data_IF_111800510554
#
_entry.id   IF_111800510554
#
_cell.length_a   1.000
_cell.length_b   1.000
_cell.length_c   1.000
_cell.angle_alpha   90.00
_cell.angle_beta   90.00
_cell.angle_gamma   90.00
#
_symmetry.space_group_name_H-M   'P 1'
#
loop_
_entity.id
_entity.type
_entity.pdbx_description
1 polymer ?
#
# COMPACT_ATOMS: atom_id res chain seq x y z
N UNK A 1 31.73 -60.70 -30.07
CA UNK A 1 31.12 -59.88 -29.57
C UNK A 1 31.74 -59.71 -28.08
N UNK A 2 32.42 -58.56 -27.76
CA UNK A 2 33.15 -58.01 -26.75
C UNK A 2 32.63 -56.83 -25.97
N UNK A 3 32.28 -57.17 -24.73
CA UNK A 3 31.25 -55.88 -24.22
C UNK A 3 32.39 -55.42 -23.16
N UNK A 4 32.69 -53.69 -23.58
CA UNK A 4 33.46 -52.94 -23.21
C UNK A 4 32.86 -52.73 -22.27
N UNK A 5 33.31 -53.61 -20.63
CA UNK A 5 33.03 -52.85 -19.36
C UNK A 5 33.21 -51.85 -19.26
N UNK A 6 31.59 -50.85 -18.82
CA UNK A 6 31.99 -49.39 -18.31
C UNK A 6 32.53 -49.67 -17.19
N UNK A 7 33.40 -48.48 -17.06
CA UNK A 7 34.20 -48.11 -15.74
C UNK A 7 33.19 -47.30 -14.98
N UNK A 8 32.12 -48.02 -13.49
CA UNK A 8 31.10 -47.19 -13.07
C UNK A 8 31.69 -46.18 -11.91
N UNK A 9 33.18 -45.78 -12.27
CA UNK A 9 33.94 -44.70 -10.96
C UNK A 9 33.63 -43.34 -11.95
N UNK A 10 33.81 -43.83 -13.18
CA UNK A 10 33.66 -42.51 -13.92
C UNK A 10 32.42 -41.81 -14.41
N UNK A 11 31.66 -42.97 -14.26
CA UNK A 11 30.04 -42.56 -14.73
C UNK A 11 29.32 -41.96 -13.49
N UNK A 12 29.60 -42.32 -11.98
CA UNK A 12 29.61 -41.42 -11.27
C UNK A 12 29.46 -40.41 -10.62
N UNK A 13 31.18 -40.12 -11.27
CA UNK A 13 31.89 -38.65 -11.04
C UNK A 13 30.99 -37.58 -12.17
N UNK A 14 30.49 -38.05 -13.08
CA UNK A 14 29.57 -36.87 -13.80
C UNK A 14 27.95 -36.82 -13.62
N UNK A 15 27.77 -37.77 -13.14
CA UNK A 15 26.11 -37.82 -12.52
C UNK A 15 26.47 -36.45 -11.10
N UNK A 16 27.20 -36.74 -10.25
CA UNK A 16 27.14 -35.91 -9.14
C UNK A 16 27.29 -34.20 -9.93
N UNK A 17 28.00 -34.08 -11.02
CA UNK A 17 28.80 -32.19 -11.48
C UNK A 17 27.11 -32.14 -11.81
N UNK A 18 26.75 -32.61 -12.89
CA UNK A 18 25.25 -31.97 -13.13
C UNK A 18 23.96 -31.99 -12.13
N UNK A 19 24.13 -32.80 -10.92
CA UNK A 19 23.16 -32.41 -9.98
C UNK A 19 23.94 -31.32 -9.52
N UNK A 20 24.60 -30.74 -8.95
CA UNK A 20 24.99 -29.70 -8.09
C UNK A 20 25.32 -28.44 -9.26
N UNK A 21 25.16 -28.50 -10.20
CA UNK A 21 25.03 -27.08 -10.96
C UNK A 21 23.53 -27.38 -11.60
N UNK A 22 22.20 -27.94 -11.56
CA UNK A 22 21.46 -27.76 -11.70
C UNK A 22 20.77 -27.41 -9.88
N UNK A 23 21.31 -28.01 -9.13
CA UNK A 23 20.47 -27.12 -7.48
C UNK A 23 21.17 -25.95 -7.41
N UNK A 24 22.33 -25.57 -7.90
CA UNK A 24 22.98 -24.40 -8.16
C UNK A 24 21.95 -22.91 -8.70
N UNK A 25 21.84 -23.69 -10.12
CA UNK A 25 20.98 -23.12 -10.81
C UNK A 25 19.62 -22.57 -10.59
N UNK A 26 18.74 -23.82 -9.56
CA UNK A 26 17.59 -23.52 -9.33
C UNK A 26 17.55 -22.15 -7.73
N UNK A 27 18.70 -21.72 -7.12
CA UNK A 27 18.42 -21.27 -6.05
C UNK A 27 18.83 -19.57 -6.45
N UNK A 28 19.10 -18.96 -7.75
CA UNK A 28 18.81 -18.24 -8.05
C UNK A 28 17.75 -17.23 -9.20
N UNK A 29 16.69 -18.43 -9.60
CA UNK A 29 15.78 -18.58 -10.33
C UNK A 29 14.27 -18.44 -8.96
N UNK A 30 14.60 -18.38 -7.72
CA UNK A 30 13.53 -18.22 -6.94
C UNK A 30 14.00 -16.74 -5.91
N UNK A 31 14.16 -16.00 -6.41
CA UNK A 31 13.91 -14.39 -5.24
C UNK A 31 12.29 -14.50 -5.58
N UNK A 32 11.97 -14.59 -4.43
CA UNK A 32 10.27 -14.17 -4.13
C UNK A 32 10.00 -13.06 -4.55
N UNK A 33 8.82 -12.67 -5.37
CA UNK A 33 9.35 -11.78 -5.90
C UNK A 33 8.26 -11.23 -4.69
N UNK A 34 8.67 -9.89 -4.51
CA UNK A 34 8.07 -8.80 -2.78
C UNK A 34 7.02 -8.89 -3.19
N UNK A 35 5.69 -8.79 -2.86
CA UNK A 35 4.34 -8.39 -3.47
C UNK A 35 4.68 -7.13 -4.01
N UNK A 36 4.39 -6.69 -5.18
CA UNK A 36 4.68 -4.78 -5.36
C UNK A 36 3.31 -5.01 -4.39
N UNK A 37 3.85 -3.89 -3.42
CA UNK A 37 2.82 -2.96 -2.58
C UNK A 37 2.28 -2.56 -3.71
N UNK A 38 1.31 -2.52 -4.66
CA UNK A 38 0.83 -1.54 -4.63
C UNK A 38 0.29 -0.51 -3.91
N UNK A 39 0.84 0.16 -3.95
CA UNK A 39 0.75 1.75 -3.44
C UNK A 39 -0.72 2.17 -3.84
N UNK A 40 -1.79 1.84 -3.29
CA UNK A 40 -3.27 2.11 -3.05
C UNK A 40 -3.04 3.39 -3.71
N UNK A 41 -3.50 4.12 -4.72
CA UNK A 41 -3.43 5.62 -5.44
C UNK A 41 -4.29 6.21 -4.24
N UNK A 42 -4.02 6.68 -3.54
CA UNK A 42 -5.10 7.75 -2.90
C UNK A 42 -5.35 9.04 -3.85
N UNK A 43 -6.28 9.15 -3.90
CA UNK A 43 -7.22 10.17 -5.10
C UNK A 43 -7.00 11.60 -4.07
N UNK A 44 -7.08 12.71 -4.91
CA UNK A 44 -6.55 13.84 -4.33
C UNK A 44 -8.16 14.60 -3.92
N UNK A 45 -8.08 15.41 -2.67
CA UNK A 45 -9.08 15.22 -2.45
C UNK A 45 -9.43 16.89 -1.62
N UNK A 46 -10.42 17.59 -2.01
CA UNK A 46 -10.59 18.72 -0.84
C UNK A 46 -11.22 18.57 0.52
N UNK A 47 -10.57 18.88 1.48
CA UNK A 47 -10.66 18.66 2.63
C UNK A 47 -11.45 19.89 3.32
N UNK A 48 -12.26 18.97 4.56
CA UNK A 48 -13.42 20.22 5.39
C UNK A 48 -13.28 19.54 6.54
N UNK A 49 -12.90 20.73 7.49
CA UNK A 49 -13.64 20.24 9.17
C UNK A 49 -15.45 20.36 9.33
N UNK A 50 -15.50 19.40 10.50
CA UNK A 50 -16.79 19.21 10.60
C UNK A 50 -16.88 19.38 12.02
N UNK A 51 -18.27 19.85 11.89
CA UNK A 51 -18.93 20.80 13.42
C UNK A 51 -19.23 18.96 14.60
N UNK A 52 -19.57 19.18 15.48
CA UNK A 52 -20.24 18.29 16.54
C UNK A 52 -21.53 17.96 16.03
N UNK A 53 -22.31 18.53 15.16
CA UNK A 53 -23.40 18.39 14.72
C UNK A 53 -23.16 17.30 13.16
N UNK A 54 -22.08 17.14 12.64
CA UNK A 54 -21.57 16.33 11.62
C UNK A 54 -22.15 17.50 10.06
N UNK A 55 -21.93 18.31 9.96
CA UNK A 55 -21.79 19.17 9.35
C UNK A 55 -20.60 19.82 8.46
N UNK A 56 -20.09 20.47 7.39
CA UNK A 56 -19.41 21.13 6.56
C UNK A 56 -19.04 22.17 7.15
N UNK A 57 -18.01 22.52 7.38
CA UNK A 57 -17.91 24.02 8.07
C UNK A 57 -16.71 24.75 7.32
N UNK A 58 -15.12 24.67 7.39
CA UNK A 58 -14.72 25.08 6.57
C UNK A 58 -13.68 24.20 5.42
N UNK A 59 -13.35 24.81 4.10
CA UNK A 59 -12.21 24.08 3.68
C UNK A 59 -11.35 24.20 4.06
N UNK A 60 -9.80 23.55 4.51
CA UNK A 60 -8.64 23.59 4.89
C UNK A 60 -7.98 23.34 3.64
N UNK A 61 -8.00 23.36 2.85
CA UNK A 61 -6.59 23.36 1.83
C UNK A 61 -7.32 23.67 0.36
N UNK A 62 -6.36 25.07 -0.18
CA UNK A 62 -7.21 25.57 -1.55
C UNK A 62 -6.96 24.58 -3.09
N UNK A 63 -5.84 23.47 -2.85
CA UNK A 63 -5.60 22.55 -3.73
C UNK A 63 -5.86 21.29 -3.28
N UNK A 64 -6.57 20.44 -4.22
CA UNK A 64 -6.73 18.63 -3.49
C UNK A 64 -5.54 17.90 -3.49
N UNK A 65 -5.38 17.65 -2.27
CA UNK A 65 -4.29 16.43 -2.08
C UNK A 65 -4.68 15.45 -1.48
N UNK A 66 -3.52 14.76 -1.18
CA UNK A 66 -3.88 12.98 -0.54
C UNK A 66 -4.45 13.16 0.85
N UNK A 67 -4.55 11.94 1.66
CA UNK A 67 -5.14 11.57 2.64
C UNK A 67 -3.70 10.98 3.50
N UNK A 68 -2.43 10.89 2.96
CA UNK A 68 -1.21 10.78 3.71
C UNK A 68 -0.53 11.95 3.96
N UNK A 69 -1.14 13.13 2.76
CA UNK A 69 -0.40 14.92 2.78
C UNK A 69 -1.22 15.36 4.16
N UNK A 70 -2.13 14.74 4.47
CA UNK A 70 -3.05 16.15 4.89
C UNK A 70 -3.11 15.40 6.34
N UNK A 71 -2.76 14.35 6.67
CA UNK A 71 -2.53 13.74 8.04
C UNK A 71 -1.33 14.50 8.67
N UNK A 72 -1.49 13.80 9.66
CA UNK A 72 -0.08 14.34 10.89
C UNK A 72 1.34 13.72 10.18
N UNK A 73 2.24 14.87 10.03
CA UNK A 73 2.99 14.21 9.57
C UNK A 73 3.59 14.22 8.01
N UNK A 74 2.47 14.48 7.62
CA UNK A 74 2.02 14.40 5.63
C UNK A 74 3.09 16.10 5.62
N UNK A 75 3.50 15.66 4.17
CA UNK A 75 3.97 17.52 3.43
C UNK A 75 3.22 18.87 3.75
N UNK A 76 1.62 18.56 3.73
CA UNK A 76 0.71 19.65 3.59
C UNK A 76 -0.51 19.34 4.64
N UNK A 77 0.60 19.00 6.27
CA UNK A 77 -1.02 18.80 7.19
C UNK A 77 -1.68 19.74 7.02
N UNK A 78 -2.79 19.46 6.95
CA UNK A 78 -4.08 19.81 7.84
C UNK A 78 -4.80 19.64 8.74
N UNK A 79 -4.19 18.82 9.49
CA UNK A 79 -4.75 18.10 10.75
C UNK A 79 -3.96 17.30 11.36
N UNK A 80 -4.20 17.45 13.00
CA UNK A 80 -2.93 16.29 13.66
C UNK A 80 -4.10 15.00 14.43
N UNK A 81 -4.77 14.42 12.98
CA UNK A 81 -5.28 13.14 13.23
C UNK A 81 -4.91 12.21 12.61
N UNK A 82 -4.23 11.20 13.40
CA UNK A 82 -3.79 10.16 13.09
C UNK A 82 -4.44 8.79 12.45
N UNK A 83 -6.04 8.81 11.99
CA UNK A 83 -6.69 7.75 12.23
C UNK A 83 -6.62 6.52 12.16
N UNK A 84 -6.92 6.41 13.86
CA UNK A 84 -6.76 5.69 14.41
C UNK A 84 -8.10 4.94 15.41
N UNK A 85 -9.01 6.07 15.51
CA UNK A 85 -10.67 5.57 16.26
C UNK A 85 -11.30 5.62 14.92
N UNK A 86 -12.98 5.00 15.08
CA UNK A 86 -13.78 5.29 14.35
C UNK A 86 -14.14 6.60 13.81
N UNK A 87 -13.96 8.06 14.57
CA UNK A 87 -14.77 9.09 15.05
C UNK A 87 -13.99 10.32 13.81
N UNK A 88 -15.13 10.10 12.90
CA UNK A 88 -14.06 11.15 11.73
C UNK A 88 -13.92 12.89 12.51
N UNK A 89 -13.08 13.11 12.30
CA UNK A 89 -11.70 14.38 11.89
C UNK A 89 -11.88 15.46 11.11
N UNK A 90 -11.36 15.04 9.69
CA UNK A 90 -12.00 16.13 8.54
C UNK A 90 -12.44 14.87 7.19
N UNK A 91 -13.10 15.39 6.63
CA UNK A 91 -14.08 14.72 5.47
C UNK A 91 -13.07 14.98 4.39
N UNK A 92 -12.90 14.37 3.21
CA UNK A 92 -12.54 14.85 1.66
C UNK A 92 -13.23 14.47 0.42
N UNK A 93 -13.66 15.03 -0.28
CA UNK A 93 -14.38 15.46 -1.59
C UNK A 93 -13.58 15.23 -2.91
N UNK A 94 -13.69 15.04 -3.48
CA UNK A 94 -13.20 15.01 -5.10
C UNK A 94 -13.64 16.24 -5.84
N UNK A 95 -14.55 17.07 -5.14
CA UNK A 95 -14.97 18.17 -5.97
C UNK A 95 -15.37 19.12 -4.65
N UNK A 96 -15.21 20.44 -4.92
CA UNK A 96 -16.03 21.31 -4.09
C UNK A 96 -17.20 20.95 -3.22
N UNK A 97 -17.32 21.38 -2.29
CA UNK A 97 -18.37 20.98 -1.74
C UNK A 97 -19.33 22.11 -0.78
N UNK A 98 -20.55 22.74 -0.99
CA UNK A 98 -20.96 23.77 0.07
C UNK A 98 -21.32 23.85 1.28
N UNK A 99 -20.59 24.49 2.02
CA UNK A 99 -20.57 24.62 3.60
C UNK A 99 -21.76 24.52 4.27
N UNK A 100 -22.17 24.24 5.53
CA UNK A 100 -23.63 23.45 6.07
C UNK A 100 -24.14 22.18 6.01
N UNK A 101 -23.60 22.09 4.93
CA UNK A 101 -24.18 20.32 4.63
C UNK A 101 -23.92 19.18 5.56
N UNK A 102 -25.16 18.66 5.41
CA UNK A 102 -24.51 16.81 6.58
C UNK A 102 -23.69 16.37 5.89
N UNK A 103 -22.49 15.75 6.40
CA UNK A 103 -21.61 14.69 6.03
C UNK A 103 -22.54 13.29 6.00
N UNK A 104 -22.53 12.46 4.67
CA UNK A 104 -23.06 11.45 4.53
C UNK A 104 -22.62 10.34 5.66
N UNK A 105 -23.99 9.72 6.22
CA UNK A 105 -23.50 8.59 7.38
C UNK A 105 -22.13 7.64 6.90
N UNK A 106 -21.95 7.42 5.83
CA UNK A 106 -20.60 6.42 5.72
C UNK A 106 -19.84 7.17 4.45
N UNK A 107 -18.34 7.07 5.18
CA UNK A 107 -17.84 7.84 3.87
C UNK A 107 -16.41 6.98 3.64
N UNK A 108 -16.31 6.72 2.72
CA UNK A 108 -15.05 5.82 1.98
C UNK A 108 -13.63 6.40 2.94
N UNK A 109 -13.35 4.99 3.23
CA UNK A 109 -11.81 5.38 4.32
C UNK A 109 -10.67 6.18 3.52
N UNK A 110 -10.73 6.58 2.43
CA UNK A 110 -9.83 7.09 1.70
C UNK A 110 -10.21 8.51 1.51
N UNK A 111 -11.49 8.72 2.06
CA UNK A 111 -11.95 10.27 1.96
C UNK A 111 -12.29 10.36 3.00
N UNK A 112 -11.62 9.64 3.98
CA UNK A 112 -11.64 10.60 6.08
C UNK A 112 -10.39 10.04 6.34
N UNK A 113 -10.55 11.55 7.61
CA UNK A 113 -9.38 10.98 8.46
C UNK A 113 -9.84 11.40 9.83
N UNK A 114 -9.59 9.91 10.69
CA UNK A 114 -9.95 10.13 11.97
C UNK A 114 -9.41 10.42 13.18
N UNK A 115 -9.89 10.71 14.11
CA UNK A 115 -8.60 10.89 15.31
C UNK A 115 -7.85 9.89 15.88
N UNK A 116 -6.52 10.55 16.42
CA UNK A 116 -6.05 10.04 17.00
C UNK A 116 -6.65 8.78 18.45
N UNK A 117 -6.55 7.92 18.81
CA UNK A 117 -6.85 7.60 20.51
C UNK A 117 -6.09 8.14 21.35
#
# INVERSE_FOLDING_TARGET
>A
MNTKSFNRKTWLGAMFTFVLVAVLGLTFAFKPAKPAVEKKVQPSLYWYSISPTNTLQAQLNTSPQTKDDSMENGANSLTNCKDETPKVCIIGYDSEQTLGTSIPSSVANDHSIRFSR
#
